data_IF_147501102989
#
_entry.id   IF_147501102989
#
_cell.length_a   1.000
_cell.length_b   1.000
_cell.length_c   1.000
_cell.angle_alpha   90.00
_cell.angle_beta   90.00
_cell.angle_gamma   90.00
#
_symmetry.space_group_name_H-M   'P 1'
#
loop_
_entity.id
_entity.type
_entity.pdbx_description
1 polymer ?
#
# COMPACT_ATOMS: atom_id res chain seq x y z
N UNK A 1 -28.12 -2.24 29.51
CA UNK A 1 -28.04 -1.50 29.06
C UNK A 1 -26.32 -2.10 28.18
N UNK A 2 -26.51 -1.82 27.05
CA UNK A 2 -25.34 -2.22 26.26
C UNK A 2 -24.69 -0.69 25.70
N UNK A 3 -23.57 -0.14 26.53
CA UNK A 3 -22.69 0.86 25.66
C UNK A 3 -22.28 0.62 24.40
N UNK A 4 -22.74 0.91 23.69
CA UNK A 4 -22.20 0.97 22.49
C UNK A 4 -20.93 2.02 22.35
N UNK A 5 -19.25 1.68 22.48
CA UNK A 5 -18.54 2.61 22.25
C UNK A 5 -18.08 2.47 20.94
N UNK A 6 -18.00 3.86 20.27
CA UNK A 6 -18.10 4.25 18.97
C UNK A 6 -16.94 4.51 18.73
N UNK A 7 -15.56 4.24 18.69
CA UNK A 7 -14.07 5.09 18.23
C UNK A 7 -14.07 6.40 16.88
N UNK A 8 -14.22 7.08 17.91
CA UNK A 8 -14.14 8.70 16.86
C UNK A 8 -12.79 8.91 16.28
N UNK A 9 -12.69 7.89 15.03
CA UNK A 9 -11.09 7.89 14.99
C UNK A 9 -10.77 8.96 14.16
N UNK A 10 -11.33 10.14 13.92
CA UNK A 10 -10.83 11.70 13.82
C UNK A 10 -10.11 11.99 14.93
N UNK A 11 -10.59 11.96 16.18
CA UNK A 11 -10.19 12.26 17.62
C UNK A 11 -9.18 11.99 17.55
N UNK A 12 -8.68 10.51 17.31
CA UNK A 12 -7.32 9.37 17.92
C UNK A 12 -6.47 9.93 16.52
N UNK A 13 -6.49 10.29 15.24
CA UNK A 13 -5.73 10.80 14.86
C UNK A 13 -5.22 12.15 15.37
N UNK A 14 -6.12 12.82 15.13
CA UNK A 14 -5.41 14.50 15.95
C UNK A 14 -4.84 14.17 16.75
N UNK A 15 -5.21 13.37 17.98
CA UNK A 15 -4.79 12.90 18.91
C UNK A 15 -3.47 13.24 19.10
N UNK A 16 -2.92 11.83 18.01
CA UNK A 16 -1.22 11.56 17.53
C UNK A 16 -0.32 12.73 17.65
N UNK A 17 -0.91 13.88 16.95
CA UNK A 17 -0.19 14.71 16.72
C UNK A 17 -0.20 15.96 17.36
N UNK A 18 -1.64 16.35 18.31
CA UNK A 18 -1.62 17.34 19.08
C UNK A 18 -1.49 17.23 20.75
N UNK A 19 -1.72 15.39 21.17
CA UNK A 19 -1.38 15.68 22.64
C UNK A 19 0.30 14.98 22.92
N UNK A 20 1.10 15.92 23.67
CA UNK A 20 2.75 15.86 23.49
C UNK A 20 2.67 14.59 24.42
N UNK A 21 1.57 13.75 24.97
CA UNK A 21 2.18 12.87 25.61
C UNK A 21 1.94 11.13 24.41
N UNK A 22 1.14 11.81 23.79
CA UNK A 22 1.00 10.32 22.86
C UNK A 22 2.16 10.77 21.87
N UNK A 23 2.37 11.55 21.53
CA UNK A 23 3.52 11.97 20.48
C UNK A 23 4.35 11.73 21.03
N UNK A 24 5.02 12.03 22.48
CA UNK A 24 6.17 11.62 23.26
C UNK A 24 6.22 9.81 23.34
N UNK A 25 4.83 9.32 23.31
CA UNK A 25 5.16 7.83 23.74
C UNK A 25 5.19 6.89 22.61
N UNK A 26 4.99 7.55 20.93
CA UNK A 26 5.18 6.84 20.15
C UNK A 26 5.96 6.90 19.56
N UNK A 27 6.37 8.33 19.15
CA UNK A 27 7.80 8.81 18.42
C UNK A 27 7.37 9.44 16.89
N UNK A 28 8.46 9.76 16.52
CA UNK A 28 8.25 10.66 15.10
C UNK A 28 8.10 9.69 14.05
N UNK A 29 8.90 8.29 14.10
CA UNK A 29 8.78 7.51 13.54
C UNK A 29 7.21 7.01 12.87
N UNK A 30 6.70 5.97 14.12
CA UNK A 30 5.66 5.88 13.90
C UNK A 30 4.64 7.12 13.07
N UNK A 31 4.70 8.29 13.62
CA UNK A 31 3.88 9.58 12.82
C UNK A 31 4.09 8.81 11.32
N UNK A 32 5.57 9.51 11.03
CA UNK A 32 5.71 9.14 9.93
C UNK A 32 5.12 7.49 9.06
N UNK A 33 5.44 6.74 9.48
CA UNK A 33 4.78 5.18 9.12
C UNK A 33 3.45 5.27 9.27
N UNK A 34 2.17 5.93 10.22
CA UNK A 34 1.30 6.07 10.20
C UNK A 34 0.58 7.05 8.73
N UNK A 35 1.39 7.96 8.62
CA UNK A 35 1.03 9.11 7.57
C UNK A 35 1.08 8.35 5.94
N UNK A 36 2.44 7.50 5.93
CA UNK A 36 2.22 6.87 4.79
C UNK A 36 1.10 5.88 4.53
N UNK A 37 0.79 5.05 5.54
CA UNK A 37 -0.25 4.08 5.73
C UNK A 37 -1.44 4.99 5.76
N UNK A 38 -2.06 6.34 6.02
CA UNK A 38 -3.26 6.57 6.13
C UNK A 38 -3.05 7.25 4.45
N UNK A 39 -2.03 7.64 4.25
CA UNK A 39 -1.45 8.53 2.18
C UNK A 39 -2.00 7.53 1.75
N UNK A 40 -1.72 6.06 1.76
CA UNK A 40 -1.72 4.95 0.66
C UNK A 40 -3.22 4.12 0.97
N UNK A 41 -3.98 5.03 1.97
CA UNK A 41 -5.25 3.81 2.09
C UNK A 41 -5.49 2.88 2.63
N UNK A 42 -4.05 2.84 3.71
CA UNK A 42 -3.65 1.13 4.54
C UNK A 42 -5.21 1.08 5.53
N UNK A 43 -6.12 1.12 4.75
CA UNK A 43 -7.70 0.38 5.51
C UNK A 43 -7.74 -1.11 5.29
N UNK A 44 -8.05 -1.84 6.40
CA UNK A 44 -8.60 -2.98 6.23
C UNK A 44 -8.93 -3.92 5.06
N UNK A 45 -9.43 -3.09 4.11
CA UNK A 45 -9.88 -3.39 2.54
C UNK A 45 -9.03 -3.36 1.98
N UNK A 46 -7.62 -2.67 2.01
CA UNK A 46 -6.44 -2.80 1.17
C UNK A 46 -5.68 -4.00 1.25
N UNK A 47 -5.45 -4.52 2.57
CA UNK A 47 -5.07 -5.78 3.52
C UNK A 47 -5.86 -6.83 2.70
N UNK A 48 -7.18 -6.70 2.93
CA UNK A 48 -8.43 -7.53 2.75
C UNK A 48 -8.29 -8.00 1.47
N UNK A 49 -8.29 -6.74 0.41
CA UNK A 49 -7.79 -6.92 -1.08
C UNK A 49 -6.79 -7.55 -1.61
N UNK A 50 -5.59 -7.36 -1.06
CA UNK A 50 -4.52 -8.29 -0.87
C UNK A 50 -4.61 -9.44 -0.47
N UNK A 51 -4.77 -9.83 0.22
CA UNK A 51 -5.47 -11.46 1.00
C UNK A 51 -6.66 -11.90 0.17
N UNK A 52 -7.58 -11.40 -0.46
CA UNK A 52 -8.23 -11.90 -1.50
C UNK A 52 -7.99 -12.61 -2.70
N UNK A 53 -6.73 -11.37 -3.27
CA UNK A 53 -6.48 -11.86 -4.80
C UNK A 53 -5.43 -12.70 -4.23
N UNK A 54 -4.81 -12.59 -3.31
CA UNK A 54 -3.77 -13.78 -2.96
C UNK A 54 -4.81 -14.92 -2.84
N UNK A 55 -5.85 -15.06 -1.96
CA UNK A 55 -6.30 -16.49 -1.66
C UNK A 55 -6.96 -16.78 -3.23
N UNK A 56 -7.88 -16.13 -4.28
CA UNK A 56 -8.03 -16.25 -5.34
C UNK A 56 -7.04 -17.39 -6.05
N UNK A 57 -5.71 -16.39 -6.05
CA UNK A 57 -4.60 -16.84 -6.77
C UNK A 57 -3.55 -18.54 -6.49
N UNK A 58 -4.39 -18.27 -5.73
CA UNK A 58 -3.74 -19.53 -4.52
C UNK A 58 -4.85 -20.95 -5.05
N UNK A 59 -6.24 -20.35 -5.15
CA UNK A 59 -7.26 -21.45 -5.58
C UNK A 59 -7.31 -21.56 -7.29
N UNK A 60 -7.36 -20.69 -7.90
CA UNK A 60 -7.64 -20.62 -9.12
C UNK A 60 -6.48 -20.37 -10.18
N UNK A 61 -5.71 -19.55 -9.81
CA UNK A 61 -4.36 -18.50 -10.60
C UNK A 61 -3.18 -19.26 -10.60
N UNK A 62 -3.15 -20.00 -9.95
CA UNK A 62 -1.34 -20.65 -10.19
C UNK A 62 -0.18 -20.15 -9.63
N UNK A 63 -0.54 -19.16 -8.98
CA UNK A 63 0.80 -18.23 -8.84
C UNK A 63 0.80 -18.43 -7.94
N UNK A 64 2.34 -18.33 -7.58
CA UNK A 64 2.98 -18.79 -5.75
C UNK A 64 2.81 -17.73 -5.35
N UNK A 65 2.33 -17.79 -3.82
CA UNK A 65 1.90 -16.78 -2.83
C UNK A 65 3.66 -15.83 -2.38
N UNK A 66 4.99 -16.43 -2.56
CA UNK A 66 5.71 -15.56 -2.83
C UNK A 66 6.42 -15.18 -4.17
N UNK A 67 5.88 -14.88 -5.22
CA UNK A 67 5.89 -13.89 -6.39
C UNK A 67 4.56 -13.21 -6.00
N UNK A 68 3.76 -13.26 -5.55
CA UNK A 68 2.74 -12.41 -5.52
C UNK A 68 3.06 -11.20 -4.28
N UNK A 69 3.45 -11.69 -3.32
CA UNK A 69 4.42 -11.10 -1.86
C UNK A 69 5.14 -10.07 -2.55
N UNK A 70 6.28 -10.83 -3.12
CA UNK A 70 7.13 -9.53 -4.28
C UNK A 70 6.48 -8.55 -5.00
N UNK A 71 5.41 -9.22 -5.93
CA UNK A 71 4.74 -8.31 -6.65
C UNK A 71 4.51 -6.59 -5.96
N UNK A 72 3.63 -7.00 -4.95
CA UNK A 72 2.78 -6.26 -4.37
C UNK A 72 4.28 -5.34 -3.57
N UNK A 73 5.28 -5.96 -2.78
CA UNK A 73 6.41 -5.09 -2.51
C UNK A 73 6.60 -3.98 -3.50
N UNK A 74 6.59 -4.48 -4.99
CA UNK A 74 7.02 -3.64 -5.61
C UNK A 74 5.97 -2.32 -5.74
N UNK A 75 4.93 -2.91 -6.38
CA UNK A 75 3.77 -2.10 -6.53
C UNK A 75 3.67 -0.83 -5.59
N UNK A 76 3.65 -1.11 -4.47
CA UNK A 76 3.78 -0.08 -2.84
C UNK A 76 5.06 0.30 -2.77
N UNK A 77 6.13 -0.25 -3.40
CA UNK A 77 7.52 0.50 -3.10
C UNK A 77 7.53 1.90 -4.44
N UNK A 78 6.61 1.42 -5.35
CA UNK A 78 6.64 2.52 -6.91
C UNK A 78 6.02 3.11 -7.10
N UNK A 79 6.24 4.25 -7.68
CA UNK A 79 4.92 5.13 -8.09
C UNK A 79 3.98 3.86 -8.95
N UNK A 80 2.74 4.76 -9.07
CA UNK A 80 1.90 3.71 -10.14
C UNK A 80 2.27 4.16 -11.64
N UNK A 81 2.73 2.41 -12.66
CA UNK A 81 3.46 2.77 -13.70
C UNK A 81 2.77 3.81 -14.55
N UNK A 82 1.59 4.41 -14.26
CA UNK A 82 0.93 5.51 -15.16
C UNK A 82 0.99 6.71 -14.66
N UNK A 83 2.10 6.79 -13.64
CA UNK A 83 2.87 7.81 -13.53
C UNK A 83 4.23 7.94 -13.36
N UNK A 84 4.60 7.46 -14.23
CA UNK A 84 5.80 7.18 -15.10
C UNK A 84 5.74 7.35 -16.65
N UNK A 85 5.17 7.74 -17.01
CA UNK A 85 5.04 8.51 -18.05
C UNK A 85 6.29 8.23 -19.09
N UNK A 86 7.41 8.75 -18.94
CA UNK A 86 9.21 8.28 -19.22
C UNK A 86 9.34 7.20 -19.57
N UNK A 87 9.23 6.26 -18.36
CA UNK A 87 9.20 4.60 -18.69
C UNK A 87 8.55 3.79 -19.54
N UNK A 88 7.73 4.28 -19.94
CA UNK A 88 6.06 3.82 -20.58
C UNK A 88 6.44 4.26 -21.79
N UNK A 89 6.58 5.49 -22.73
CA UNK A 89 7.53 5.68 -23.67
C UNK A 89 8.82 5.38 -24.02
N UNK A 90 9.70 4.75 -23.10
CA UNK A 90 11.00 4.26 -23.50
C UNK A 90 10.94 2.52 -23.60
N UNK A 91 10.10 2.14 -22.90
CA UNK A 91 9.78 0.69 -23.42
C UNK A 91 8.65 0.43 -24.39
N UNK A 92 7.53 1.55 -24.97
CA UNK A 92 7.02 1.66 -25.74
C UNK A 92 7.55 1.53 -27.29
N UNK A 93 8.50 2.36 -27.33
CA UNK A 93 9.60 2.31 -28.22
C UNK A 93 10.65 1.25 -28.54
N UNK A 94 11.18 0.87 -27.27
CA UNK A 94 11.93 -0.80 -27.37
C UNK A 94 10.81 -1.84 -27.98
N UNK A 95 9.14 -2.03 -27.72
CA UNK A 95 8.87 -3.18 -28.21
C UNK A 95 7.80 -2.72 -29.56
N UNK A 96 8.16 -1.42 -30.14
CA UNK A 96 7.88 -1.24 -31.66
C UNK A 96 8.61 -0.98 -32.49
N UNK A 97 10.21 -0.89 -31.73
CA UNK A 97 11.34 -1.00 -33.14
C UNK A 97 11.97 -2.16 -32.61
N UNK A 98 11.44 -3.08 -31.96
CA UNK A 98 11.75 -4.71 -32.20
C UNK A 98 13.04 -4.71 -31.24
N UNK A 99 13.56 -5.14 -30.10
CA UNK A 99 14.64 -4.77 -29.63
C UNK A 99 15.76 -5.96 -30.19
N UNK A 100 17.00 -5.46 -31.34
CA UNK A 100 17.33 -6.81 -31.61
C UNK A 100 18.74 -7.61 -31.01
N UNK A 101 18.34 -6.96 -29.96
CA UNK A 101 20.37 -7.24 -29.08
C UNK A 101 19.57 -8.26 -28.08
N UNK A 102 18.75 -9.01 -27.59
CA UNK A 102 18.21 -9.66 -26.12
C UNK A 102 18.89 -11.38 -26.46
#
# INVERSE_FOLDING_TARGET
MVLTVVLQEQEVIKALYTDPRFYSSIGQEFCIIFDIMYAKTGNEAVVESFYGVVHSQEMDGGQSIKVLGERAKVDWCFPPVLACDRAIDEMSKLYVHGNRSL
#
